data_IF_095199049475
#
_entry.id   IF_095199049475
#
_cell.length_a   1.000
_cell.length_b   1.000
_cell.length_c   1.000
_cell.angle_alpha   90.00
_cell.angle_beta   90.00
_cell.angle_gamma   90.00
#
_symmetry.space_group_name_H-M   'P 1'
#
loop_
_entity.id
_entity.type
_entity.pdbx_description
1 polymer ?
#
# COMPACT_ATOMS: atom_id res chain seq x y z
N UNK A 1 0.96 15.09 1.92
CA UNK A 1 -0.37 14.04 2.60
C UNK A 1 -1.28 13.89 2.05
N UNK A 2 -1.65 12.84 1.92
CA UNK A 2 -3.43 12.10 0.81
C UNK A 2 -4.17 11.57 1.56
N UNK A 3 -5.48 11.89 1.48
CA UNK A 3 -6.33 10.28 2.21
C UNK A 3 -7.06 9.67 0.57
N UNK A 4 -6.28 8.27 0.65
CA UNK A 4 -7.09 8.10 -0.29
C UNK A 4 -8.57 6.52 0.06
N UNK A 5 -9.23 6.32 -1.18
CA UNK A 5 -9.90 5.35 -1.02
C UNK A 5 -9.70 4.40 -2.32
N UNK A 6 -9.39 3.05 -1.55
CA UNK A 6 -9.41 2.12 -2.94
C UNK A 6 -10.70 1.05 -2.51
N UNK A 7 -11.49 1.04 -4.04
CA UNK A 7 -12.61 0.05 -3.87
C UNK A 7 -12.34 -1.50 -3.88
N UNK A 8 -13.32 -2.10 -3.28
CA UNK A 8 -12.86 -3.95 -3.23
C UNK A 8 -12.87 -3.66 -4.67
N UNK A 9 -11.90 -4.70 -5.11
CA UNK A 9 -10.80 -5.58 -6.03
C UNK A 9 -9.86 -4.56 -6.91
N UNK A 10 -9.65 -3.40 -5.67
CA UNK A 10 -8.57 -2.45 -6.26
C UNK A 10 -7.17 -3.25 -6.70
N UNK A 11 -6.69 -2.42 -7.46
CA UNK A 11 -5.47 -3.76 -7.88
C UNK A 11 -4.69 -2.28 -8.30
N UNK A 12 -3.45 -2.07 -7.88
CA UNK A 12 -2.65 -1.04 -8.56
C UNK A 12 -1.98 -1.01 -10.10
N UNK A 13 -1.94 -0.30 -11.17
CA UNK A 13 -1.82 -0.39 -12.60
C UNK A 13 -0.34 -0.58 -12.63
N UNK A 14 0.40 0.01 -12.21
CA UNK A 14 1.85 -0.18 -12.02
C UNK A 14 2.53 -0.75 -10.80
N UNK A 15 3.56 -0.89 -10.81
CA UNK A 15 4.51 -1.04 -9.32
C UNK A 15 5.54 -0.08 -9.04
N UNK A 16 5.18 0.64 -7.83
CA UNK A 16 5.89 1.99 -7.39
C UNK A 16 7.07 1.84 -7.02
N UNK A 17 8.19 2.54 -7.10
CA UNK A 17 9.22 2.82 -7.12
C UNK A 17 9.61 4.26 -5.75
N UNK A 18 8.68 4.78 -5.54
CA UNK A 18 8.64 6.13 -4.88
C UNK A 18 8.27 5.40 -3.25
N UNK A 19 9.44 5.81 -2.11
CA UNK A 19 8.88 5.88 -0.98
C UNK A 19 8.06 6.35 -0.52
N UNK A 20 7.55 6.41 0.69
CA UNK A 20 6.10 6.88 1.24
C UNK A 20 5.87 5.98 2.65
N UNK A 21 5.27 6.90 3.31
CA UNK A 21 4.53 6.03 4.36
C UNK A 21 2.93 5.76 4.37
N UNK A 22 2.64 4.82 4.54
CA UNK A 22 1.41 4.27 4.28
C UNK A 22 0.85 3.90 5.96
N UNK A 23 -0.69 4.24 6.04
CA UNK A 23 -1.17 3.78 7.16
C UNK A 23 -2.79 3.46 6.97
N UNK A 24 -3.03 2.42 7.06
CA UNK A 24 -4.43 2.10 6.98
C UNK A 24 -5.66 2.55 8.50
N UNK A 25 -6.94 3.34 7.80
CA UNK A 25 -7.87 4.00 8.11
C UNK A 25 -8.71 2.92 8.45
N UNK A 26 -8.94 2.11 7.74
CA UNK A 26 -10.00 1.17 7.34
C UNK A 26 -9.53 0.15 6.10
N UNK A 27 -10.63 -1.34 6.36
CA UNK A 27 -10.13 -2.17 5.33
C UNK A 27 -9.60 -2.89 5.40
N UNK A 28 -8.69 -3.48 4.50
CA UNK A 28 -7.29 -4.43 4.51
C UNK A 28 -6.56 -4.11 3.51
N UNK A 29 -5.59 -3.91 2.94
CA UNK A 29 -4.50 -3.84 1.82
C UNK A 29 -3.53 -4.63 1.83
N UNK A 30 -3.10 -5.64 0.83
CA UNK A 30 -2.33 -6.40 0.37
C UNK A 30 -1.26 -5.33 -0.34
N UNK A 31 0.43 -5.80 0.69
CA UNK A 31 1.24 -4.93 -0.69
C UNK A 31 1.91 -6.15 -0.60
N UNK A 32 2.73 -6.47 -1.66
CA UNK A 32 4.14 -6.99 -3.27
C UNK A 32 4.69 -6.47 -2.96
N UNK A 33 5.83 -6.50 -2.86
CA UNK A 33 7.41 -5.82 -3.55
C UNK A 33 7.61 -7.06 -4.95
N UNK A 34 8.59 -6.31 -5.56
CA UNK A 34 9.03 -7.17 -6.81
C UNK A 34 9.69 -7.94 -6.58
N UNK A 35 10.52 -8.37 -5.42
CA UNK A 35 11.42 -9.39 -4.93
C UNK A 35 10.56 -10.63 -4.30
N UNK A 36 8.98 -10.42 -4.57
CA UNK A 36 8.24 -11.63 -3.74
C UNK A 36 7.90 -11.89 -2.37
N UNK A 37 8.25 -10.85 -1.72
CA UNK A 37 7.47 -10.11 -0.26
C UNK A 37 6.57 -9.73 -0.25
N UNK A 38 5.61 -10.16 0.81
CA UNK A 38 4.12 -10.05 0.78
C UNK A 38 4.17 -9.78 2.14
N UNK A 39 2.94 -8.52 1.81
CA UNK A 39 2.37 -7.68 3.72
C UNK A 39 1.21 -7.86 3.40
N UNK A 40 0.44 -8.28 4.51
CA UNK A 40 -1.17 -8.05 4.84
C UNK A 40 -1.31 -6.76 5.59
N UNK A 41 -2.10 -5.68 5.39
CA UNK A 41 -2.17 -4.65 6.72
C UNK A 41 -3.52 -4.26 6.67
N UNK A 42 -3.99 -4.37 7.63
CA UNK A 42 -5.40 -4.09 8.34
C UNK A 42 -5.41 -2.51 9.17
N UNK A 43 -6.76 -2.20 9.52
CA UNK A 43 -6.64 -0.99 9.91
C UNK A 43 -6.08 -0.79 11.19
N UNK A 44 -5.57 -0.03 11.09
CA UNK A 44 -4.70 0.53 12.33
C UNK A 44 -2.69 0.21 12.27
N UNK A 45 -2.84 -0.67 10.89
CA UNK A 45 -1.17 -0.69 10.54
C UNK A 45 -0.47 0.41 9.56
N UNK A 46 0.42 0.36 9.65
CA UNK A 46 1.35 1.39 9.10
C UNK A 46 2.33 -0.01 7.62
N UNK A 47 3.13 1.18 6.80
CA UNK A 47 4.08 0.58 6.32
C UNK A 47 4.82 1.75 5.46
N UNK A 48 6.24 1.64 5.35
CA UNK A 48 6.96 2.40 5.14
C UNK A 48 8.14 1.79 4.16
N UNK A 49 8.36 2.48 2.28
CA UNK A 49 9.00 2.11 1.81
C UNK A 49 10.51 3.24 1.38
N UNK A 50 11.08 2.86 1.20
CA UNK A 50 12.28 4.30 0.68
C UNK A 50 12.29 4.22 -0.40
N UNK A 51 12.81 5.55 -1.23
CA UNK A 51 13.35 5.91 -2.53
C UNK A 51 14.69 5.30 -2.59
N UNK A 52 14.41 4.15 -3.95
CA UNK A 52 15.64 2.96 -4.41
C UNK A 52 15.88 2.46 -3.50
N UNK A 53 15.44 2.13 -2.10
CA UNK A 53 15.92 1.32 -1.24
C UNK A 53 15.68 -0.07 -0.97
N UNK A 54 14.17 -0.03 -1.67
CA UNK A 54 13.25 -1.19 -1.05
C UNK A 54 12.99 -1.62 -2.67
N UNK A 55 12.50 -3.25 -2.96
CA UNK A 55 12.18 -3.36 -4.43
C UNK A 55 10.83 -2.86 -4.63
N UNK A 56 10.44 -2.15 -6.02
CA UNK A 56 9.45 -1.86 -5.93
C UNK A 56 8.15 -2.46 -5.64
N UNK A 57 7.05 -1.93 -5.24
CA UNK A 57 6.03 -2.21 -4.46
C UNK A 57 4.72 -1.95 -5.55
N UNK A 58 3.94 -3.11 -5.19
CA UNK A 58 2.11 -2.80 -5.80
C UNK A 58 1.18 -3.61 -4.85
N UNK A 59 0.28 -2.37 -4.48
CA UNK A 59 -1.00 -2.56 -3.63
C UNK A 59 -2.10 -3.01 -4.47
N UNK A 60 -2.86 -3.68 -3.61
CA UNK A 60 -4.64 -4.65 -3.83
C UNK A 60 -5.22 -4.51 -2.48
N UNK A 61 -6.32 -4.66 -2.61
CA UNK A 61 -7.27 -5.14 -1.97
C UNK A 61 -8.66 -5.65 -2.29
N UNK A 62 -9.04 -6.81 -1.65
CA UNK A 62 -10.53 -7.68 -2.03
C UNK A 62 -11.94 -6.89 -1.68
N UNK A 63 -11.60 -6.09 -0.58
CA UNK A 63 -12.76 -5.72 0.70
C UNK A 63 -12.48 -4.20 0.10
N UNK A 64 -11.87 -3.57 -0.15
CA UNK A 64 -11.72 -1.92 -0.18
C UNK A 64 -10.70 -1.31 1.19
N UNK A 65 -10.03 -0.77 1.11
CA UNK A 65 -9.53 0.39 2.17
C UNK A 65 -9.48 1.71 1.88
N UNK A 66 -9.29 2.71 3.22
CA UNK A 66 -9.13 4.03 3.29
C UNK A 66 -7.50 3.73 3.98
N UNK A 67 -6.73 5.08 3.36
CA UNK A 67 -5.60 4.84 3.29
C UNK A 67 -5.34 6.43 3.96
N UNK A 68 -4.64 7.11 4.66
CA UNK A 68 -3.73 7.67 4.49
C UNK A 68 -1.85 7.57 3.99
N UNK A 69 -1.48 8.73 3.38
CA UNK A 69 -0.35 8.24 2.54
C UNK A 69 0.62 9.54 2.79
N UNK A 70 1.49 9.52 3.40
CA UNK A 70 2.79 10.44 3.34
C UNK A 70 4.09 10.10 1.90
N UNK A 71 4.22 10.52 1.42
CA UNK A 71 5.24 10.40 0.35
C UNK A 71 6.39 12.01 1.11
#
# INVERSE_FOLDING_TARGET
MRMVEYSPGYLADHWCDRGHVLYVLKGELDSELRDGRKFKLSAGMSYQVSDFGDAAHRSSTTTGATLFIVD
#
